data_IF_441929186977
#
_entry.id   IF_441929186977
#
_cell.length_a   1.000
_cell.length_b   1.000
_cell.length_c   1.000
_cell.angle_alpha   90.00
_cell.angle_beta   90.00
_cell.angle_gamma   90.00
#
_symmetry.space_group_name_H-M   'P 1'
#
loop_
_entity.id
_entity.type
_entity.pdbx_description
1 polymer ?
#
# COMPACT_ATOMS: atom_id res chain seq x y z
N UNK A 1 -24.05 -38.23 -4.37
CA UNK A 1 -24.19 -36.84 -3.62
C UNK A 1 -22.76 -36.49 -3.25
N UNK A 2 -22.23 -35.52 -4.51
CA UNK A 2 -20.50 -35.26 -4.82
C UNK A 2 -20.13 -33.89 -3.99
N UNK A 3 -19.74 -34.17 -2.53
CA UNK A 3 -18.99 -33.06 -1.26
C UNK A 3 -18.48 -31.87 -2.12
N UNK A 4 -19.00 -30.76 -2.00
CA UNK A 4 -18.83 -29.61 -1.76
C UNK A 4 -17.82 -29.03 -2.50
N UNK A 5 -17.88 -28.08 -3.38
CA UNK A 5 -17.86 -26.66 -4.16
C UNK A 5 -15.93 -26.80 -3.24
N UNK A 6 -15.37 -26.39 -3.75
CA UNK A 6 -13.81 -25.93 -4.08
C UNK A 6 -14.09 -24.61 -3.69
N UNK A 7 -13.96 -23.93 -2.34
CA UNK A 7 -13.71 -22.76 -2.16
C UNK A 7 -12.42 -21.83 -2.54
N UNK A 8 -12.75 -21.24 -3.63
CA UNK A 8 -12.32 -20.37 -4.38
C UNK A 8 -13.29 -18.84 -4.99
N UNK A 9 -12.70 -17.55 -4.79
CA UNK A 9 -12.37 -17.47 -6.08
C UNK A 9 -10.94 -16.93 -5.76
N UNK A 10 -9.71 -17.25 -6.36
CA UNK A 10 -8.58 -17.47 -6.45
C UNK A 10 -8.64 -15.84 -8.05
N UNK A 11 -9.78 -15.40 -8.07
CA UNK A 11 -10.03 -15.03 -9.36
C UNK A 11 -10.09 -13.41 -9.27
N UNK A 12 -10.08 -13.32 -7.64
CA UNK A 12 -10.25 -11.25 -7.50
C UNK A 12 -8.87 -10.65 -7.55
N UNK A 13 -7.94 -11.48 -7.58
CA UNK A 13 -6.31 -10.99 -7.98
C UNK A 13 -6.32 -10.28 -9.61
N UNK A 14 -7.10 -10.75 -10.75
CA UNK A 14 -6.88 -10.57 -11.94
C UNK A 14 -6.89 -9.26 -12.23
N UNK A 15 -8.15 -8.45 -11.77
CA UNK A 15 -8.84 -7.26 -12.00
C UNK A 15 -8.16 -6.16 -11.92
N UNK A 16 -7.28 -5.78 -11.35
CA UNK A 16 -6.58 -4.48 -11.18
C UNK A 16 -5.37 -4.77 -11.38
N UNK A 17 -5.07 -5.64 -12.58
CA UNK A 17 -3.85 -5.88 -13.51
C UNK A 17 -3.42 -4.97 -14.53
N UNK A 18 -4.95 -4.20 -15.21
CA UNK A 18 -4.48 -3.01 -16.03
C UNK A 18 -4.66 -1.75 -16.20
N UNK A 19 -5.11 -1.28 -14.76
CA UNK A 19 -4.94 0.07 -14.63
C UNK A 19 -3.57 1.06 -14.16
N UNK A 20 -2.32 -0.12 -14.15
CA UNK A 20 -1.24 0.54 -13.02
C UNK A 20 0.02 0.96 -13.67
N UNK A 21 -0.01 0.82 -15.11
CA UNK A 21 0.82 0.30 -15.84
C UNK A 21 1.78 2.03 -16.28
N UNK A 22 0.78 2.79 -16.01
CA UNK A 22 1.22 4.57 -16.06
C UNK A 22 1.09 5.12 -15.02
N UNK A 23 0.35 4.79 -14.23
CA UNK A 23 0.91 5.68 -12.63
C UNK A 23 1.69 4.82 -11.87
N UNK A 24 2.59 3.91 -12.27
CA UNK A 24 3.17 3.31 -11.46
C UNK A 24 4.48 4.27 -10.85
N UNK A 25 5.37 5.36 -11.36
CA UNK A 25 6.01 6.73 -11.25
C UNK A 25 5.61 7.34 -10.14
N UNK A 26 4.46 7.62 -10.24
CA UNK A 26 3.87 8.23 -9.23
C UNK A 26 3.07 7.63 -7.60
N UNK A 27 3.31 6.02 -7.87
CA UNK A 27 2.90 5.65 -6.95
C UNK A 27 3.32 5.57 -5.74
N UNK A 28 5.04 5.59 -6.16
CA UNK A 28 6.19 5.37 -5.42
C UNK A 28 6.31 6.19 -4.06
N UNK A 29 5.37 7.84 -4.09
CA UNK A 29 5.48 8.65 -3.33
C UNK A 29 3.64 8.87 -3.16
N UNK A 30 3.27 8.07 -3.43
CA UNK A 30 1.60 8.95 -3.39
C UNK A 30 1.44 8.17 -2.10
N UNK A 31 1.18 8.76 -0.85
CA UNK A 31 0.88 8.61 0.48
C UNK A 31 -0.34 7.68 0.36
N UNK A 32 -0.90 7.61 -0.46
CA UNK A 32 -2.24 6.41 -0.70
C UNK A 32 -2.00 5.43 -0.68
N UNK A 33 -0.89 5.28 -1.73
CA UNK A 33 -0.11 3.91 -1.79
C UNK A 33 0.54 3.36 -0.56
N UNK A 34 0.86 3.96 -0.22
CA UNK A 34 1.84 3.68 1.40
C UNK A 34 1.07 3.50 2.58
N UNK A 35 -0.29 3.72 2.82
CA UNK A 35 -1.09 3.95 3.67
C UNK A 35 -1.84 2.67 3.53
N UNK A 36 -1.90 2.24 1.60
CA UNK A 36 -3.18 1.20 1.56
C UNK A 36 -1.72 -0.18 1.80
N UNK A 37 -0.25 0.11 1.37
CA UNK A 37 0.61 -1.16 1.71
C UNK A 37 0.72 -1.44 3.37
N UNK A 38 0.80 -0.60 3.82
CA UNK A 38 0.51 -0.16 6.01
C UNK A 38 -0.70 -0.97 6.56
N UNK A 39 -2.36 -0.80 5.23
CA UNK A 39 -3.38 -1.48 6.13
C UNK A 39 -3.12 -3.18 5.23
N UNK A 40 -2.72 -3.33 4.44
CA UNK A 40 -2.54 -4.82 3.97
C UNK A 40 -1.24 -5.55 4.89
N UNK A 41 -0.37 -4.87 5.54
CA UNK A 41 0.67 -5.32 6.14
C UNK A 41 0.38 -5.68 7.36
N UNK A 42 -0.76 -4.64 7.85
CA UNK A 42 -1.41 -4.78 9.72
C UNK A 42 -2.76 -6.29 9.13
N UNK A 43 -3.15 -6.33 7.98
CA UNK A 43 -4.06 -7.39 7.66
C UNK A 43 -3.16 -9.10 7.88
N UNK A 44 -2.41 -8.73 6.76
CA UNK A 44 -1.50 -9.69 7.06
C UNK A 44 -1.04 -10.30 8.01
N UNK A 45 -1.02 -9.59 9.53
CA UNK A 45 -0.26 -9.41 10.44
C UNK A 45 -1.68 -9.79 11.70
N UNK A 46 -2.49 -9.70 11.64
CA UNK A 46 -4.06 -9.79 12.24
C UNK A 46 -4.33 -11.44 11.43
N UNK A 47 -3.99 -11.98 10.57
CA UNK A 47 -4.58 -13.51 9.78
C UNK A 47 -3.07 -14.35 10.36
N UNK A 48 -1.90 -13.48 10.92
CA UNK A 48 -0.69 -14.93 11.26
C UNK A 48 0.09 -15.50 10.16
N UNK A 49 -0.57 -14.42 8.74
CA UNK A 49 0.11 -14.48 7.57
C UNK A 49 2.11 -14.19 7.56
N UNK A 50 2.15 -13.10 8.12
CA UNK A 50 3.18 -12.56 8.51
C UNK A 50 4.23 -12.75 10.12
N UNK A 51 5.36 -13.16 10.40
CA UNK A 51 5.90 -12.99 11.68
C UNK A 51 5.27 -11.38 12.12
N UNK A 52 5.55 -11.52 13.65
CA UNK A 52 5.91 -10.12 14.03
C UNK A 52 7.57 -9.09 14.13
N UNK A 53 7.78 -9.99 13.87
CA UNK A 53 9.64 -9.46 13.50
C UNK A 53 9.63 -8.40 11.89
N UNK A 54 9.17 -9.45 11.42
CA UNK A 54 8.72 -9.17 9.39
C UNK A 54 7.66 -8.30 9.53
N UNK A 55 6.84 -8.19 10.20
CA UNK A 55 5.83 -7.26 10.50
C UNK A 55 6.29 -5.82 10.75
N UNK A 56 7.39 -5.93 12.05
CA UNK A 56 7.87 -4.27 12.14
C UNK A 56 8.79 -4.04 11.22
N UNK A 57 9.28 -4.77 10.59
CA UNK A 57 10.74 -4.42 9.84
C UNK A 57 10.32 -4.01 8.79
N UNK A 58 8.90 -4.51 8.05
CA UNK A 58 7.98 -3.80 6.91
C UNK A 58 7.77 -2.75 7.52
N UNK A 59 6.87 -2.32 8.68
CA UNK A 59 6.22 -1.19 9.25
C UNK A 59 7.01 -0.11 8.85
N UNK A 60 8.02 -0.48 9.79
CA UNK A 60 9.24 0.92 9.99
C UNK A 60 9.60 1.52 8.18
N UNK A 61 9.70 0.22 7.60
CA UNK A 61 10.56 0.74 6.27
C UNK A 61 9.19 1.66 5.46
N UNK A 62 8.10 1.33 5.43
CA UNK A 62 6.92 2.06 5.33
C UNK A 62 6.37 2.90 5.51
N UNK A 63 6.51 3.57 6.88
CA UNK A 63 6.36 4.64 7.73
C UNK A 63 7.59 5.79 7.25
N UNK A 64 8.67 5.21 7.73
CA UNK A 64 9.88 6.30 7.08
C UNK A 64 9.95 6.86 5.70
N UNK A 65 9.14 5.94 4.61
CA UNK A 65 8.68 6.23 3.16
C UNK A 65 7.82 7.10 3.23
N UNK A 66 7.10 7.21 4.65
CA UNK A 66 5.41 7.91 4.57
C UNK A 66 5.63 9.03 4.98
N UNK A 67 6.89 9.40 5.95
CA UNK A 67 7.01 10.78 6.85
C UNK A 67 7.85 11.56 5.05
N UNK A 68 8.72 10.99 4.25
CA UNK A 68 9.35 11.76 3.34
C UNK A 68 7.75 12.14 1.90
N UNK A 69 7.42 11.26 1.97
CA UNK A 69 6.17 11.61 0.73
C UNK A 69 5.48 12.79 1.39
N UNK A 70 4.96 12.70 2.69
CA UNK A 70 4.55 14.03 3.10
C UNK A 70 4.94 15.27 2.91
N UNK A 71 6.75 15.26 3.95
CA UNK A 71 6.85 16.20 3.88
C UNK A 71 7.34 16.76 2.51
N UNK A 72 7.61 16.40 1.54
CA UNK A 72 7.52 16.96 -0.28
C UNK A 72 6.26 17.57 -0.51
N UNK A 73 4.95 17.27 0.05
CA UNK A 73 3.42 17.37 -0.39
C UNK A 73 3.59 18.58 0.48
N UNK A 74 4.06 18.58 1.51
CA UNK A 74 3.59 20.31 2.66
C UNK A 74 4.54 21.55 1.96
N UNK A 75 5.99 20.68 1.88
CA UNK A 75 6.75 21.31 0.91
C UNK A 75 6.51 22.29 -0.17
N UNK A 76 5.74 21.46 -1.32
CA UNK A 76 5.31 21.88 -2.77
C UNK A 76 3.87 23.05 -2.63
N UNK A 77 3.24 22.15 -1.47
CA UNK A 77 1.91 23.01 -0.71
C UNK A 77 2.58 24.29 -0.24
N UNK A 78 3.12 24.83 0.55
CA UNK A 78 3.63 25.89 0.88
C UNK A 78 4.39 26.72 -0.33
N UNK A 79 5.56 26.18 -1.03
CA UNK A 79 5.85 27.07 -2.79
C UNK A 79 4.91 27.11 -2.94
N UNK A 80 3.50 26.85 -3.50
CA UNK A 80 2.06 27.01 -4.41
C UNK A 80 1.74 28.30 -3.60
N UNK A 81 1.68 28.41 -2.39
CA UNK A 81 1.29 29.25 -0.95
C UNK A 81 1.89 31.06 -1.38
N UNK A 82 3.02 30.49 -1.39
CA UNK A 82 4.25 31.77 -1.48
C UNK A 82 4.48 32.09 -2.48
N UNK A 83 3.78 31.52 -3.60
CA UNK A 83 4.38 32.01 -4.96
C UNK A 83 3.03 32.74 -5.60
N UNK A 84 2.16 33.12 -4.65
CA UNK A 84 0.68 34.19 -4.84
C UNK A 84 0.95 35.59 -4.24
#
# INVERSE_FOLDING_TARGET
>A
MIQKIVTGPIDLVVKIGEKIKEEADRQLYDINHIQQQLMNLQMMHEMEEISERDYEEKEQELLERYEVAKRREQEQWEEMKNSK
#
